data_IF_314630850787
#
_entry.id   IF_314630850787
#
_cell.length_a   1.000
_cell.length_b   1.000
_cell.length_c   1.000
_cell.angle_alpha   90.00
_cell.angle_beta   90.00
_cell.angle_gamma   90.00
#
_symmetry.space_group_name_H-M   'P 1'
#
loop_
_entity.id
_entity.type
_entity.pdbx_description
1 polymer ?
#
# COMPACT_ATOMS: atom_id res chain seq x y z
N UNK A 1 30.65 -8.83 57.15
CA UNK A 1 31.25 -8.54 55.24
C UNK A 1 30.22 -7.68 54.98
N UNK A 2 31.18 -6.84 54.17
CA UNK A 2 31.16 -5.86 53.14
C UNK A 2 30.03 -4.77 53.23
N UNK A 3 30.13 -3.40 54.01
CA UNK A 3 30.30 -1.96 53.23
C UNK A 3 28.65 -1.49 53.16
N UNK A 4 28.15 -0.52 53.82
CA UNK A 4 27.25 0.57 53.74
C UNK A 4 28.13 1.59 52.75
N UNK A 5 27.55 1.75 51.29
CA UNK A 5 27.67 2.85 50.46
C UNK A 5 27.56 4.36 50.83
N UNK A 6 28.67 4.74 51.08
CA UNK A 6 28.17 6.32 52.00
C UNK A 6 27.36 7.19 50.06
N UNK A 7 26.46 8.03 50.64
CA UNK A 7 25.91 8.98 49.59
C UNK A 7 26.81 10.16 49.60
N UNK A 8 27.33 10.88 48.11
CA UNK A 8 27.41 12.39 48.74
C UNK A 8 26.40 13.27 48.16
N UNK A 9 26.61 14.72 48.56
CA UNK A 9 25.37 15.71 48.51
C UNK A 9 25.23 16.36 47.54
N UNK A 10 24.06 17.35 47.37
CA UNK A 10 23.53 18.21 46.09
C UNK A 10 23.98 19.40 46.01
N UNK A 11 23.91 19.95 44.42
CA UNK A 11 23.91 21.24 43.67
C UNK A 11 25.12 21.58 42.65
N UNK A 12 24.25 22.28 41.59
CA UNK A 12 23.00 22.92 41.51
C UNK A 12 22.37 23.49 40.06
N UNK A 13 22.30 23.92 39.73
CA UNK A 13 21.11 24.49 38.34
C UNK A 13 21.30 25.70 38.15
N UNK A 14 21.67 26.09 37.33
CA UNK A 14 21.14 27.17 35.85
C UNK A 14 21.17 27.09 34.46
N UNK A 15 20.36 27.55 34.19
CA UNK A 15 20.18 28.29 32.88
C UNK A 15 21.07 27.72 31.05
N UNK A 16 20.04 27.92 30.56
CA UNK A 16 20.04 27.88 28.84
C UNK A 16 21.10 28.43 28.21
N UNK A 17 22.08 28.52 27.13
CA UNK A 17 21.56 29.25 25.60
C UNK A 17 22.34 28.11 24.62
N UNK A 18 21.95 28.69 23.28
CA UNK A 18 22.29 27.75 22.29
C UNK A 18 23.35 27.87 21.26
N UNK A 19 23.84 26.97 20.67
CA UNK A 19 24.31 26.69 19.02
C UNK A 19 24.96 25.25 19.16
N UNK A 20 25.11 24.41 18.63
CA UNK A 20 24.81 24.52 16.68
C UNK A 20 24.43 23.20 16.34
N UNK A 21 23.25 22.70 15.26
CA UNK A 21 23.24 21.61 14.44
C UNK A 21 23.54 20.41 14.67
N UNK A 22 22.14 19.42 14.92
CA UNK A 22 21.40 19.22 13.31
C UNK A 22 20.39 18.34 13.51
N UNK A 23 19.34 19.05 13.15
CA UNK A 23 17.65 18.37 13.28
C UNK A 23 17.99 16.93 12.67
N UNK A 24 17.14 16.01 12.93
CA UNK A 24 17.19 14.84 12.47
C UNK A 24 16.13 14.87 11.31
N UNK A 25 16.51 15.23 10.17
CA UNK A 25 15.73 15.10 9.36
C UNK A 25 14.54 14.20 8.85
N UNK A 26 13.60 14.15 8.24
CA UNK A 26 12.66 13.49 8.22
C UNK A 26 12.55 12.34 7.77
N UNK A 27 12.86 10.74 8.34
CA UNK A 27 13.02 9.69 7.95
C UNK A 27 12.58 9.44 6.41
N UNK A 28 12.94 8.68 5.19
CA UNK A 28 12.57 8.54 4.02
C UNK A 28 11.26 8.10 4.00
N UNK A 29 10.65 9.20 2.98
CA UNK A 29 9.40 8.19 2.42
C UNK A 29 9.60 7.05 1.31
N UNK A 30 11.23 7.15 0.79
CA UNK A 30 11.66 6.03 0.16
C UNK A 30 11.30 4.61 0.56
N UNK A 31 10.08 4.13 0.45
CA UNK A 31 9.95 2.86 1.43
C UNK A 31 8.62 2.35 -0.08
N UNK A 32 8.17 3.04 -0.46
CA UNK A 32 6.85 2.60 -1.26
C UNK A 32 6.75 3.55 -2.93
N UNK A 33 7.98 3.37 -4.02
CA UNK A 33 8.43 3.44 -4.93
C UNK A 33 7.82 1.97 -5.74
N UNK A 34 6.53 1.50 -5.54
CA UNK A 34 6.07 0.63 -6.43
C UNK A 34 5.71 1.16 -7.80
N UNK A 35 6.75 1.24 -8.75
CA UNK A 35 7.00 1.34 -10.23
C UNK A 35 5.34 1.71 -10.40
N UNK A 36 5.31 3.01 -11.06
CA UNK A 36 4.00 3.58 -11.28
C UNK A 36 3.25 2.65 -12.91
N UNK A 37 2.96 2.01 -12.68
CA UNK A 37 2.71 0.59 -13.60
C UNK A 37 1.20 1.29 -14.30
N UNK A 38 1.33 1.86 -15.25
CA UNK A 38 0.21 2.40 -16.03
C UNK A 38 -0.78 1.23 -15.91
N UNK A 39 -1.59 1.71 -16.03
CA UNK A 39 -2.96 0.44 -16.19
C UNK A 39 -3.36 0.98 -17.97
N UNK A 40 -3.34 -0.57 -17.88
CA UNK A 40 -3.64 -0.62 -19.68
C UNK A 40 -5.04 -0.10 -19.77
N UNK A 41 -5.03 0.73 -21.26
CA UNK A 41 -6.59 0.80 -21.71
C UNK A 41 -7.28 -0.19 -21.87
N UNK A 42 -6.95 -1.57 -22.50
CA UNK A 42 -7.55 -2.16 -22.78
C UNK A 42 -7.44 -3.83 -21.86
N UNK A 43 -8.14 -4.62 -21.53
CA UNK A 43 -8.19 -5.75 -20.79
C UNK A 43 -8.66 -7.03 -21.82
N UNK A 44 -8.49 -8.78 -21.28
CA UNK A 44 -9.22 -9.61 -21.59
C UNK A 44 -9.96 -10.05 -21.11
N UNK A 45 -11.02 -10.05 -21.06
CA UNK A 45 -12.53 -10.62 -20.55
C UNK A 45 -13.16 -11.58 -21.09
N UNK A 46 -13.87 -12.64 -20.42
CA UNK A 46 -14.75 -13.57 -20.80
C UNK A 46 -16.36 -13.10 -20.93
N UNK A 47 -16.42 -12.95 -22.21
CA UNK A 47 -18.19 -12.44 -22.70
C UNK A 47 -19.27 -13.30 -22.98
N UNK A 48 -20.37 -13.56 -22.26
CA UNK A 48 -21.46 -13.82 -22.95
C UNK A 48 -22.09 -13.42 -23.79
N UNK A 49 -21.71 -14.12 -25.01
CA UNK A 49 -22.28 -13.45 -26.37
C UNK A 49 -23.99 -13.71 -26.83
N UNK A 50 -24.55 -14.62 -26.43
CA UNK A 50 -25.65 -14.87 -26.45
C UNK A 50 -26.40 -15.97 -25.79
N UNK A 51 -27.49 -16.43 -25.81
CA UNK A 51 -28.08 -17.51 -24.76
C UNK A 51 -27.29 -18.72 -25.10
N UNK A 52 -27.74 -19.81 -24.02
CA UNK A 52 -27.20 -21.11 -24.80
C UNK A 52 -25.97 -21.83 -23.36
N UNK A 53 -25.76 -22.43 -23.90
CA UNK A 53 -24.50 -23.67 -22.75
C UNK A 53 -23.33 -22.99 -23.09
N UNK A 54 -22.71 -22.60 -21.92
CA UNK A 54 -21.38 -21.91 -21.84
C UNK A 54 -20.61 -22.14 -22.42
N UNK A 55 -20.11 -23.50 -22.88
CA UNK A 55 -19.06 -23.53 -23.98
C UNK A 55 -19.28 -23.35 -25.18
N UNK A 56 -20.91 -22.86 -25.65
CA UNK A 56 -21.14 -22.50 -27.02
C UNK A 56 -21.10 -20.65 -27.10
N UNK A 57 -20.74 -20.20 -26.00
CA UNK A 57 -21.32 -18.43 -25.74
C UNK A 57 -20.62 -17.83 -24.69
N UNK A 58 -19.53 -18.35 -24.47
CA UNK A 58 -18.23 -17.65 -23.94
C UNK A 58 -17.58 -17.38 -24.88
N UNK A 59 -16.65 -16.00 -24.62
CA UNK A 59 -16.07 -15.64 -26.12
C UNK A 59 -14.90 -14.75 -24.88
N UNK A 60 -13.68 -15.31 -25.13
CA UNK A 60 -12.57 -14.70 -24.80
C UNK A 60 -12.16 -13.24 -25.66
N UNK A 61 -12.59 -11.88 -25.53
CA UNK A 61 -12.37 -10.89 -25.80
C UNK A 61 -11.23 -9.85 -25.18
N UNK A 62 -11.45 -8.53 -26.09
CA UNK A 62 -11.07 -7.42 -25.45
C UNK A 62 -11.92 -6.56 -25.14
N UNK A 63 -11.66 -6.00 -23.97
CA UNK A 63 -12.29 -4.81 -23.25
C UNK A 63 -11.92 -3.64 -22.57
N UNK A 64 -12.46 -2.63 -22.90
CA UNK A 64 -12.05 -1.31 -22.11
C UNK A 64 -11.37 -1.37 -20.49
N UNK A 65 -10.63 -0.76 -19.89
CA UNK A 65 -10.56 -1.21 -18.50
C UNK A 65 -11.08 0.34 -17.92
N UNK A 66 -12.11 0.46 -17.06
CA UNK A 66 -12.78 1.76 -16.68
C UNK A 66 -11.31 3.24 -16.36
N UNK A 67 -11.80 4.07 -16.90
CA UNK A 67 -10.58 4.66 -16.69
C UNK A 67 -11.07 6.02 -15.01
N UNK A 68 -12.53 5.61 -15.26
CA UNK A 68 -13.26 6.50 -14.07
C UNK A 68 -14.07 5.57 -13.13
N UNK A 69 -13.65 5.80 -11.71
CA UNK A 69 -14.45 4.86 -11.09
C UNK A 69 -15.31 5.90 -10.05
N UNK A 70 -16.70 5.13 -10.02
CA UNK A 70 -17.14 6.22 -8.70
C UNK A 70 -16.70 6.26 -7.56
N UNK A 71 -17.36 7.24 -6.30
CA UNK A 71 -16.72 6.84 -4.54
C UNK A 71 -17.06 5.04 -4.59
N UNK A 72 -16.40 4.67 -3.72
CA UNK A 72 -16.75 3.28 -3.41
C UNK A 72 -15.97 1.99 -4.13
N UNK A 73 -16.14 2.73 -5.28
CA UNK A 73 -15.42 1.30 -6.44
C UNK A 73 -14.10 1.21 -6.02
N UNK A 74 -13.51 0.14 -6.74
CA UNK A 74 -11.96 -0.18 -6.66
C UNK A 74 -11.71 -1.18 -8.08
N UNK A 75 -10.60 -0.68 -9.06
CA UNK A 75 -10.01 -1.25 -9.86
C UNK A 75 -9.31 -2.56 -9.17
N UNK A 76 -9.47 -4.26 -9.40
CA UNK A 76 -8.58 -4.83 -9.18
C UNK A 76 -7.45 -5.44 -10.61
N UNK A 77 -7.06 -6.14 -10.22
CA UNK A 77 -6.04 -6.91 -11.52
C UNK A 77 -6.08 -8.21 -10.48
N UNK A 78 -7.24 -8.93 -11.25
CA UNK A 78 -7.51 -9.99 -11.25
C UNK A 78 -6.24 -11.05 -11.89
N UNK A 79 -5.87 -12.04 -10.62
CA UNK A 79 -4.94 -13.07 -10.84
C UNK A 79 -5.72 -14.41 -11.04
N UNK A 80 -6.74 -14.87 -10.73
CA UNK A 80 -7.52 -15.96 -11.24
C UNK A 80 -8.91 -15.25 -10.44
N UNK A 81 -9.79 -16.28 -11.39
CA UNK A 81 -11.45 -16.44 -10.89
C UNK A 81 -11.86 -17.66 -11.15
N UNK A 82 -12.86 -17.88 -10.23
CA UNK A 82 -13.33 -19.44 -10.02
C UNK A 82 -14.32 -19.49 -10.91
N UNK A 83 -14.97 -20.64 -11.41
CA UNK A 83 -15.90 -20.93 -12.04
C UNK A 83 -17.10 -21.47 -10.91
N UNK A 84 -18.54 -21.03 -10.36
CA UNK A 84 -19.75 -21.33 -9.77
C UNK A 84 -20.31 -22.24 -10.42
N UNK A 85 -20.75 -23.26 -10.06
CA UNK A 85 -21.47 -24.21 -10.74
C UNK A 85 -23.30 -23.35 -10.46
N UNK A 86 -24.33 -24.00 -11.32
CA UNK A 86 -25.40 -23.62 -11.64
C UNK A 86 -26.58 -24.45 -11.06
#
# INVERSE_FOLDING_TARGET
>A
MSAEQPTPAPAPAPAVPAKDEATPSPADPSANKTAEKQIPETQKTWRVTRKGKPADVLKLADAPVPAKLKKGEVLLKVQAAALNPV
#
